data_IF_234377073073
#
_entry.id   IF_234377073073
#
_cell.length_a   1.000
_cell.length_b   1.000
_cell.length_c   1.000
_cell.angle_alpha   90.00
_cell.angle_beta   90.00
_cell.angle_gamma   90.00
#
_symmetry.space_group_name_H-M   'P 1'
#
loop_
_entity.id
_entity.type
_entity.pdbx_description
1 polymer ?
#
# COMPACT_ATOMS: atom_id res chain seq x y z
N UNK A 1 -12.52 7.31 -37.56
CA UNK A 1 -11.81 6.21 -36.81
C UNK A 1 -11.01 7.28 -35.59
N UNK A 2 -11.24 6.29 -34.53
CA UNK A 2 -11.27 7.40 -33.33
C UNK A 2 -9.81 6.65 -32.95
N UNK A 3 -9.23 8.44 -32.35
CA UNK A 3 -8.07 8.52 -31.80
C UNK A 3 -8.04 8.34 -30.25
N UNK A 4 -6.96 7.18 -30.39
CA UNK A 4 -6.60 6.37 -28.34
C UNK A 4 -6.01 7.32 -28.27
N UNK A 5 -5.93 8.87 -27.70
CA UNK A 5 -5.25 9.72 -27.08
C UNK A 5 -4.87 8.89 -25.58
N UNK A 6 -3.82 8.42 -25.45
CA UNK A 6 -3.08 8.18 -24.35
C UNK A 6 -3.08 9.06 -23.54
N UNK A 7 -3.63 8.89 -22.45
CA UNK A 7 -4.28 9.86 -20.80
C UNK A 7 -2.69 10.28 -20.51
N UNK A 8 -2.14 11.07 -20.99
CA UNK A 8 -1.05 11.71 -20.12
C UNK A 8 -1.27 12.71 -18.90
N UNK A 9 -1.85 11.50 -17.94
CA UNK A 9 -2.50 12.12 -16.86
C UNK A 9 -1.00 12.52 -15.80
N UNK A 10 -0.85 13.67 -15.67
CA UNK A 10 0.07 13.89 -14.71
C UNK A 10 0.22 13.08 -14.03
N UNK A 11 1.24 12.43 -13.19
CA UNK A 11 1.39 11.85 -12.02
C UNK A 11 0.36 12.29 -10.99
N UNK A 12 -0.04 11.63 -10.24
CA UNK A 12 -1.71 11.93 -9.39
C UNK A 12 -0.50 12.82 -8.12
N UNK A 13 -1.41 13.92 -7.42
CA UNK A 13 -0.98 14.45 -6.68
C UNK A 13 -0.96 14.09 -5.51
N UNK A 14 0.25 14.29 -4.89
CA UNK A 14 0.74 13.63 -3.43
C UNK A 14 -0.19 13.21 -2.84
N UNK A 15 0.11 11.44 -2.42
CA UNK A 15 -0.79 11.61 -0.97
C UNK A 15 -0.89 12.67 -0.07
N UNK A 16 -1.53 13.38 1.16
CA UNK A 16 -1.84 13.63 2.17
C UNK A 16 -1.11 12.88 2.73
N UNK A 17 -0.41 13.40 3.47
CA UNK A 17 0.49 13.28 4.83
C UNK A 17 -0.89 12.88 5.99
N UNK A 18 -0.81 10.98 6.25
CA UNK A 18 -1.79 11.02 7.85
C UNK A 18 -1.45 12.62 8.92
N UNK A 19 -1.81 12.54 9.46
CA UNK A 19 -1.94 14.17 10.93
C UNK A 19 -0.57 13.64 11.78
N UNK A 20 0.01 14.45 11.82
CA UNK A 20 1.40 14.63 12.62
C UNK A 20 2.60 14.10 11.93
N UNK A 21 2.53 14.17 10.31
CA UNK A 21 3.64 13.95 9.68
C UNK A 21 4.13 15.05 9.59
N UNK A 22 5.97 15.75 9.30
CA UNK A 22 5.87 16.82 8.68
C UNK A 22 5.93 17.56 7.55
N UNK A 23 5.66 19.25 7.35
CA UNK A 23 5.35 19.71 6.06
C UNK A 23 6.24 19.11 4.95
N UNK A 24 5.67 18.38 4.27
CA UNK A 24 6.20 18.20 2.38
C UNK A 24 6.33 19.33 1.84
N UNK A 25 7.90 19.49 1.63
CA UNK A 25 7.96 20.58 0.78
C UNK A 25 7.44 21.06 -0.91
N UNK A 26 7.06 20.07 -1.39
CA UNK A 26 6.11 19.12 -2.87
C UNK A 26 4.62 19.60 -2.25
N UNK A 27 4.08 19.62 -1.05
CA UNK A 27 2.74 18.99 -1.14
C UNK A 27 2.80 21.07 -0.62
N UNK A 28 1.95 21.69 -1.24
CA UNK A 28 1.82 23.33 -1.58
C UNK A 28 0.61 23.56 -0.47
N UNK A 29 0.49 24.25 0.38
CA UNK A 29 0.49 24.29 2.02
C UNK A 29 -0.46 23.63 3.04
N UNK A 30 -0.08 23.43 3.56
CA UNK A 30 -0.82 22.59 4.86
C UNK A 30 -2.27 22.54 4.77
N UNK A 31 -2.99 23.99 4.42
CA UNK A 31 -4.39 24.13 4.08
C UNK A 31 -4.57 23.28 3.16
N UNK A 32 -3.90 23.42 2.32
CA UNK A 32 -4.54 22.00 0.91
C UNK A 32 -5.01 20.47 1.59
N UNK A 33 -4.39 20.00 2.70
CA UNK A 33 -4.52 18.49 3.44
C UNK A 33 -5.88 18.90 4.54
N UNK A 34 -6.13 20.10 4.58
CA UNK A 34 -7.37 20.18 5.78
C UNK A 34 -8.45 21.85 4.91
N UNK A 35 -8.19 21.57 3.14
CA UNK A 35 -9.15 22.25 3.03
C UNK A 35 -10.44 21.29 3.01
N UNK A 36 -11.69 22.08 2.97
CA UNK A 36 -12.84 21.63 2.84
C UNK A 36 -13.51 20.92 1.77
N UNK A 37 -12.87 21.27 1.12
CA UNK A 37 -12.95 20.52 -0.68
C UNK A 37 -11.67 19.75 -1.04
N UNK A 38 -11.78 18.37 -1.02
CA UNK A 38 -10.65 17.71 -1.68
C UNK A 38 -10.54 17.83 -3.20
N UNK A 39 -9.50 18.19 -3.13
CA UNK A 39 -8.66 18.41 -4.65
C UNK A 39 -8.20 17.31 -5.31
N UNK A 40 -7.61 16.08 -4.13
CA UNK A 40 -7.90 15.08 -4.53
C UNK A 40 -8.55 13.78 -3.98
N UNK A 41 -8.30 12.49 -5.06
CA UNK A 41 -8.65 11.06 -4.33
C UNK A 41 -8.19 10.86 -2.67
N UNK A 42 -7.15 10.89 -2.55
CA UNK A 42 -6.42 10.48 -1.58
C UNK A 42 -6.44 11.50 -0.35
N UNK A 43 -7.07 12.82 -0.88
CA UNK A 43 -7.70 14.03 0.53
C UNK A 43 -8.90 13.27 1.30
N UNK A 44 -9.60 12.60 0.12
CA UNK A 44 -11.13 11.55 1.01
C UNK A 44 -10.91 11.42 1.80
N UNK A 45 -11.80 11.81 3.23
CA UNK A 45 -11.89 10.74 4.42
C UNK A 45 -12.96 10.09 4.38
N UNK A 46 -13.88 10.02 3.48
CA UNK A 46 -14.85 9.05 3.31
C UNK A 46 -15.52 8.67 2.01
N UNK A 47 -16.31 7.18 1.66
CA UNK A 47 -16.33 6.66 0.23
C UNK A 47 -17.08 7.64 -0.21
N UNK A 48 -17.91 8.42 0.31
CA UNK A 48 -18.79 9.08 -0.89
C UNK A 48 -17.92 10.85 -1.50
N UNK A 49 -17.00 11.04 -0.83
CA UNK A 49 -15.74 11.81 -1.47
C UNK A 49 -15.06 10.53 -2.66
N UNK A 50 -14.78 9.90 -2.12
CA UNK A 50 -13.65 9.18 -3.44
C UNK A 50 -14.56 8.63 -4.50
N UNK A 51 -15.73 8.68 -4.29
CA UNK A 51 -16.50 7.92 -5.66
C UNK A 51 -17.03 9.71 -6.62
N UNK A 52 -16.71 10.61 -5.98
CA UNK A 52 -16.70 11.87 -7.03
C UNK A 52 -15.56 11.93 -8.11
N UNK A 53 -14.24 10.94 -7.29
CA UNK A 53 -13.04 11.37 -8.18
C UNK A 53 -13.54 10.33 -9.38
N UNK A 54 -13.91 9.18 -8.89
CA UNK A 54 -14.32 7.75 -9.98
C UNK A 54 -15.22 8.12 -11.33
N UNK A 55 -15.77 9.29 -11.56
CA UNK A 55 -16.80 10.23 -11.80
C UNK A 55 -18.35 9.56 -11.50
N UNK A 56 -18.43 9.23 -10.22
CA UNK A 56 -19.55 8.22 -9.81
C UNK A 56 -19.21 6.93 -9.49
N UNK A 57 -19.27 6.02 -9.03
CA UNK A 57 -19.42 4.81 -8.65
C UNK A 57 -19.92 3.91 -9.02
N UNK A 58 -18.92 3.01 -10.93
CA UNK A 58 -19.15 2.37 -11.71
C UNK A 58 -20.08 0.98 -11.37
N UNK A 59 -20.22 0.40 -9.81
CA UNK A 59 -20.95 -0.67 -9.86
C UNK A 59 -21.85 -0.50 -8.69
N UNK A 60 -22.37 0.98 -8.37
CA UNK A 60 -23.02 1.92 -7.00
C UNK A 60 -22.30 1.98 -6.21
N UNK A 61 -22.83 2.74 -5.00
CA UNK A 61 -21.91 2.73 -4.27
C UNK A 61 -20.83 1.92 -3.56
N UNK A 62 -19.58 2.70 -3.74
CA UNK A 62 -18.31 2.36 -2.87
C UNK A 62 -18.74 1.63 -1.74
N UNK A 63 -18.95 0.28 -1.23
CA UNK A 63 -19.25 -0.47 0.15
C UNK A 63 -18.08 -0.30 0.88
N UNK A 64 -18.30 -0.61 2.10
CA UNK A 64 -16.95 -0.79 3.33
C UNK A 64 -16.10 -2.14 2.87
N UNK A 65 -15.06 -2.06 2.79
CA UNK A 65 -13.73 -2.97 2.87
C UNK A 65 -14.09 -3.54 3.20
N UNK A 66 -13.89 -5.41 3.29
CA UNK A 66 -13.78 -6.44 4.04
C UNK A 66 -12.17 -6.66 3.96
N UNK A 67 -11.70 -6.22 4.95
CA UNK A 67 -10.07 -7.66 5.22
C UNK A 67 -9.97 -8.75 5.41
N UNK A 68 -9.43 -9.28 4.12
CA UNK A 68 -9.43 -11.10 4.00
C UNK A 68 -7.60 -11.16 4.69
N UNK A 69 -7.53 -12.51 5.07
CA UNK A 69 -6.45 -12.75 5.43
C UNK A 69 -5.53 -13.07 4.17
N UNK A 70 -4.35 -12.63 3.78
CA UNK A 70 -3.95 -12.61 2.11
C UNK A 70 -4.09 -14.30 1.53
N UNK A 71 -3.62 -15.23 2.59
CA UNK A 71 -3.62 -16.46 1.96
C UNK A 71 -4.87 -17.42 1.86
N UNK A 72 -5.94 -16.58 2.32
CA UNK A 72 -7.66 -17.19 2.23
C UNK A 72 -8.35 -16.49 1.02
N UNK A 73 -7.47 -15.65 0.26
CA UNK A 73 -7.92 -14.71 -0.67
C UNK A 73 -8.42 -15.99 -1.82
N UNK A 74 -9.33 -15.48 -2.61
CA UNK A 74 -9.68 -16.56 -3.85
C UNK A 74 -8.12 -16.10 -4.76
N UNK A 75 -7.91 -16.45 -5.65
CA UNK A 75 -6.75 -16.58 -6.95
C UNK A 75 -7.10 -15.03 -7.78
N UNK A 76 -8.42 -14.49 -7.82
CA UNK A 76 -8.75 -13.40 -8.64
C UNK A 76 -8.86 -12.39 -7.86
N UNK A 77 -8.81 -12.53 -6.48
CA UNK A 77 -8.61 -11.36 -5.78
C UNK A 77 -7.36 -11.07 -5.36
N UNK A 78 -6.91 -12.03 -5.37
CA UNK A 78 -5.19 -12.03 -5.05
C UNK A 78 -4.42 -11.29 -6.32
N UNK A 79 -4.82 -11.58 -7.70
CA UNK A 79 -4.12 -11.08 -8.98
C UNK A 79 -4.80 -9.53 -8.66
N UNK A 80 -6.33 -9.21 -8.66
CA UNK A 80 -6.10 -8.02 -8.95
C UNK A 80 -5.88 -7.13 -7.81
N UNK A 81 -5.11 -7.62 -6.44
CA UNK A 81 -4.58 -6.87 -5.83
C UNK A 81 -2.91 -6.59 -6.05
N UNK A 82 -2.31 -7.93 -6.55
CA UNK A 82 -1.67 -7.66 -6.98
C UNK A 82 -1.08 -6.84 -8.30
N UNK A 83 -2.06 -6.51 -9.64
CA UNK A 83 -2.03 -6.12 -10.38
C UNK A 83 -2.34 -4.53 -10.19
N UNK A 84 -3.10 -3.75 -8.76
CA UNK A 84 -3.05 -2.70 -8.63
C UNK A 84 -1.81 -2.27 -7.62
N UNK A 85 -1.20 -3.11 -7.21
CA UNK A 85 0.52 -3.00 -6.49
C UNK A 85 1.49 -2.31 -7.69
N UNK A 86 1.38 -3.33 -8.79
CA UNK A 86 2.47 -3.38 -9.89
C UNK A 86 1.48 -2.11 -10.97
N UNK A 87 0.51 -1.58 -10.76
CA UNK A 87 -0.03 -0.54 -11.36
C UNK A 87 0.32 0.93 -10.30
N UNK A 88 0.31 0.67 -8.82
CA UNK A 88 0.58 1.76 -8.67
C UNK A 88 2.19 2.21 -8.56
N UNK A 89 2.89 1.26 -8.77
CA UNK A 89 4.51 1.06 -8.77
C UNK A 89 5.02 1.70 -9.74
N UNK A 90 4.20 1.45 -11.41
CA UNK A 90 4.79 1.62 -12.16
C UNK A 90 4.11 3.41 -12.42
N UNK A 91 3.14 3.92 -11.60
CA UNK A 91 2.51 5.21 -11.83
C UNK A 91 3.57 6.25 -10.61
N UNK A 92 4.20 5.14 -9.91
CA UNK A 92 5.49 6.34 -9.13
C UNK A 92 4.02 6.34 -7.59
N UNK A 93 2.97 5.94 -7.68
CA UNK A 93 2.30 6.32 -6.70
C UNK A 93 2.61 5.38 -5.43
N UNK A 94 3.00 4.52 -5.83
CA UNK A 94 3.43 3.15 -4.49
C UNK A 94 4.91 3.56 -3.84
N UNK A 95 5.58 4.57 -4.29
CA UNK A 95 6.84 5.17 -4.22
C UNK A 95 6.09 6.59 -3.53
N UNK A 96 5.81 6.87 -3.94
CA UNK A 96 5.30 8.24 -2.80
C UNK A 96 4.58 8.34 -1.69
N UNK A 97 3.57 6.80 -1.53
CA UNK A 97 3.27 6.37 -0.54
C UNK A 97 3.97 6.02 0.56
N UNK A 98 5.22 5.32 0.13
CA UNK A 98 5.80 5.01 0.96
C UNK A 98 6.73 6.06 1.05
N UNK A 99 7.47 6.82 0.66
CA UNK A 99 7.69 8.13 1.07
C UNK A 99 7.46 8.83 2.28
N UNK A 100 5.89 8.97 2.19
CA UNK A 100 5.35 9.66 3.33
C UNK A 100 5.43 8.74 4.82
N UNK A 101 5.75 7.55 4.88
CA UNK A 101 6.30 6.53 6.11
C UNK A 101 7.51 7.07 6.35
N UNK A 102 8.40 7.04 5.65
CA UNK A 102 10.09 7.53 5.94
C UNK A 102 10.12 8.42 6.41
N UNK A 103 9.37 9.75 5.73
CA UNK A 103 9.43 11.11 6.30
C UNK A 103 8.72 11.41 7.72
N UNK A 104 7.78 10.64 7.84
CA UNK A 104 7.15 10.08 9.39
C UNK A 104 8.51 9.46 9.97
N UNK A 105 8.90 8.56 9.92
CA UNK A 105 9.86 8.10 10.34
C UNK A 105 10.86 9.38 11.15
N UNK A 106 11.35 9.99 10.33
CA UNK A 106 12.48 10.56 10.70
C UNK A 106 11.85 12.24 11.77
N UNK A 107 10.78 11.69 12.09
CA UNK A 107 10.26 13.06 12.57
C UNK A 107 10.06 12.50 14.33
N UNK A 108 9.73 10.80 14.46
CA UNK A 108 9.31 10.04 15.18
C UNK A 108 7.60 10.28 15.52
N UNK A 109 6.29 10.59 14.31
CA UNK A 109 5.35 10.60 14.21
C UNK A 109 4.62 9.34 13.94
N UNK A 110 5.14 8.39 13.59
CA UNK A 110 4.72 7.26 13.15
C UNK A 110 5.36 6.15 14.07
N UNK A 111 6.33 6.56 15.28
CA UNK A 111 7.07 5.37 15.78
C UNK A 111 6.92 5.81 17.28
N UNK A 112 6.85 4.56 18.38
CA UNK A 112 7.68 5.28 19.54
C UNK A 112 6.82 6.03 20.35
N UNK A 113 5.64 5.81 19.86
CA UNK A 113 4.32 7.00 20.62
C UNK A 113 2.91 6.44 20.57
N UNK A 114 2.42 7.36 21.43
CA UNK A 114 0.66 7.11 21.04
C UNK A 114 0.35 7.23 19.55
N UNK A 115 0.55 7.91 19.17
CA UNK A 115 0.35 8.02 17.52
C UNK A 115 0.57 6.84 16.79
N UNK A 116 1.20 6.11 17.26
CA UNK A 116 1.20 4.72 16.79
C UNK A 116 0.55 4.16 15.65
N UNK A 117 -0.63 3.56 16.55
CA UNK A 117 -1.91 3.50 15.85
C UNK A 117 -2.65 4.26 15.43
N UNK A 118 -2.65 5.09 15.52
CA UNK A 118 -3.66 6.32 14.35
C UNK A 118 -2.70 6.50 13.61
N UNK A 119 -2.00 6.98 13.34
CA UNK A 119 -1.08 7.62 12.30
C UNK A 119 -0.84 6.43 11.43
N UNK A 120 -0.67 4.65 11.52
CA UNK A 120 -0.67 3.76 11.15
C UNK A 120 -2.17 3.45 10.46
N UNK A 121 -3.37 3.54 11.13
CA UNK A 121 -4.46 3.13 10.39
C UNK A 121 -4.94 4.93 9.56
N UNK A 122 -4.62 5.58 9.43
CA UNK A 122 -4.68 6.69 8.64
C UNK A 122 -4.32 6.34 7.19
N UNK A 123 -2.69 6.15 7.61
CA UNK A 123 -1.68 5.61 6.14
C UNK A 123 -2.30 4.31 5.32
N UNK A 124 -2.96 3.16 6.35
CA UNK A 124 -3.71 2.08 5.53
C UNK A 124 -4.76 2.43 4.81
N UNK A 125 -5.46 3.55 5.38
CA UNK A 125 -6.98 3.87 5.03
C UNK A 125 -6.35 4.73 3.41
N UNK A 126 -5.57 5.43 3.61
CA UNK A 126 -4.96 6.22 2.49
C UNK A 126 -4.47 5.03 0.94
N UNK A 127 -3.96 4.33 1.84
CA UNK A 127 -3.72 2.92 0.56
C UNK A 127 -4.55 2.39 0.04
N UNK A 128 -5.39 2.12 1.05
CA UNK A 128 -6.79 1.32 0.38
C UNK A 128 -7.34 2.06 -0.23
N UNK A 129 -7.54 3.26 -0.23
CA UNK A 129 -8.65 4.06 -1.30
C UNK A 129 -7.75 4.32 -2.62
N UNK A 130 -5.88 3.90 -2.45
CA UNK A 130 -5.28 4.15 -3.51
C UNK A 130 -5.51 3.22 -4.49
N UNK A 131 -5.50 1.87 -3.59
CA UNK A 131 -5.70 0.52 -4.49
C UNK A 131 -7.37 0.26 -5.30
N UNK A 132 -8.30 1.26 -4.25
CA UNK A 132 -9.67 1.12 -4.62
C UNK A 132 -9.52 2.00 -6.24
N UNK A 133 -8.97 3.73 -6.38
CA UNK A 133 -8.62 4.18 -7.43
C UNK A 133 -8.37 3.26 -8.61
N UNK A 134 -7.42 2.17 -8.58
CA UNK A 134 -7.03 0.87 -9.69
C UNK A 134 -8.04 -0.06 -9.62
N UNK A 135 -9.01 -0.73 -8.54
CA UNK A 135 -9.43 -1.37 -8.73
C UNK A 135 -10.40 -1.03 -7.65
N UNK A 136 -12.03 -0.85 -7.90
CA UNK A 136 -13.01 -0.34 -6.81
C UNK A 136 -13.39 -1.67 -5.52
N UNK A 137 -13.07 -2.92 -6.28
CA UNK A 137 -13.45 -4.39 -5.18
C UNK A 137 -12.62 -4.60 -4.45
N UNK A 138 -11.34 -4.19 -4.41
CA UNK A 138 -9.72 -4.59 -3.47
C UNK A 138 -10.40 -3.53 -2.50
N UNK A 139 -9.65 -5.34 -1.32
CA UNK A 139 -10.08 -4.80 0.37
C UNK A 139 -8.56 -4.80 0.46
N UNK A 140 -7.88 -3.99 1.56
CA UNK A 140 -6.35 -4.26 1.71
C UNK A 140 -6.30 -5.73 2.28
N UNK A 141 -5.69 -6.65 1.98
CA UNK A 141 -5.21 -7.73 3.03
C UNK A 141 -4.51 -7.62 3.94
N UNK A 142 -4.99 -8.93 5.08
CA UNK A 142 -3.74 -8.87 6.18
C UNK A 142 -3.23 -9.78 6.08
N UNK A 143 -1.92 -9.81 6.60
CA UNK A 143 -0.98 -11.10 7.00
C UNK A 143 -1.13 -11.30 8.54
N UNK A 144 -1.76 -12.40 9.10
CA UNK A 144 -1.66 -13.14 10.42
C UNK A 144 -0.85 -13.73 10.32
N UNK A 145 0.80 -13.06 11.61
CA UNK A 145 1.80 -13.36 11.61
C UNK A 145 1.89 -14.77 12.67
N UNK A 146 0.25 -14.69 13.75
CA UNK A 146 0.38 -15.99 14.45
C UNK A 146 -0.18 -17.59 13.87
N UNK A 147 -0.06 -17.61 12.68
CA UNK A 147 0.17 -18.39 12.22
C UNK A 147 1.22 -18.86 11.58
N UNK A 148 1.82 -18.22 11.09
CA UNK A 148 3.32 -18.19 11.46
C UNK A 148 3.96 -18.80 11.86
N UNK A 149 4.49 -17.81 13.33
CA UNK A 149 4.58 -18.07 14.76
C UNK A 149 4.44 -20.11 14.77
N UNK A 150 3.31 -20.50 14.94
CA UNK A 150 2.89 -21.31 14.97
C UNK A 150 3.86 -22.81 14.09
N UNK A 151 4.59 -22.45 13.12
CA UNK A 151 5.46 -23.60 12.26
C UNK A 151 5.78 -23.63 12.99
N UNK A 152 6.74 -25.13 13.23
CA UNK A 152 8.28 -25.90 13.17
C UNK A 152 8.97 -24.54 12.72
N UNK A 153 9.13 -24.16 11.73
CA UNK A 153 9.97 -23.03 11.32
C UNK A 153 9.65 -22.04 10.56
N UNK A 154 9.10 -21.09 10.97
CA UNK A 154 8.54 -20.37 10.86
C UNK A 154 8.83 -19.23 9.14
N UNK A 155 9.94 -19.39 8.99
CA UNK A 155 10.51 -19.19 7.78
C UNK A 155 10.12 -19.78 6.79
N UNK A 156 10.01 -21.73 6.94
CA UNK A 156 8.85 -21.73 5.75
C UNK A 156 7.35 -21.68 5.26
N UNK A 157 6.81 -20.23 5.77
CA UNK A 157 5.78 -19.86 5.46
C UNK A 157 5.89 -19.75 3.80
N UNK A 158 4.66 -20.26 3.56
CA UNK A 158 3.88 -20.11 1.83
C UNK A 158 4.07 -18.81 1.89
N UNK A 159 3.39 -17.52 2.72
CA UNK A 159 3.82 -16.77 2.17
C UNK A 159 5.14 -15.48 1.29
N UNK A 160 6.20 -16.49 1.81
CA UNK A 160 7.68 -16.02 1.14
C UNK A 160 7.81 -16.82 0.30
N UNK A 161 6.77 -17.42 -0.21
CA UNK A 161 7.42 -18.53 -1.32
C UNK A 161 6.94 -17.79 -3.05
N UNK A 162 7.29 -18.22 -4.11
CA UNK A 162 7.41 -17.72 -5.73
C UNK A 162 5.93 -17.09 -5.72
N UNK A 163 4.80 -18.31 -5.34
CA UNK A 163 3.44 -17.87 -5.55
C UNK A 163 3.00 -16.99 -4.69
N UNK A 164 3.08 -16.70 -3.64
CA UNK A 164 2.55 -15.34 -2.82
C UNK A 164 3.45 -13.74 -2.80
N UNK A 165 4.10 -13.37 -1.87
CA UNK A 165 5.00 -12.78 -1.73
C UNK A 165 6.37 -12.73 -2.33
N UNK A 166 6.51 -13.52 -3.22
CA UNK A 166 7.85 -14.27 -3.74
C UNK A 166 8.97 -14.85 -2.42
N UNK A 167 10.12 -15.08 -3.31
CA UNK A 167 10.94 -16.00 -3.18
C UNK A 167 12.18 -14.91 -2.97
N UNK A 168 12.98 -15.09 -1.79
CA UNK A 168 14.11 -14.24 -2.14
C UNK A 168 15.40 -15.40 -2.25
N UNK A 169 16.47 -15.51 -2.98
CA UNK A 169 17.91 -15.73 -3.64
C UNK A 169 18.52 -16.07 -2.11
N UNK A 170 20.09 -16.41 -2.28
CA UNK A 170 20.74 -17.16 -1.28
C UNK A 170 21.33 -15.65 -0.68
N UNK A 171 21.33 -14.49 -1.31
CA UNK A 171 21.74 -13.01 -1.29
C UNK A 171 20.61 -12.62 -0.39
N UNK A 172 19.37 -13.23 -0.49
CA UNK A 172 18.43 -12.23 0.37
C UNK A 172 17.58 -11.54 -0.81
N UNK A 173 18.24 -11.61 -2.44
CA UNK A 173 17.28 -10.81 -2.80
C UNK A 173 16.07 -11.30 -3.73
N UNK A 174 15.14 -10.61 -3.82
CA UNK A 174 13.83 -10.68 -4.70
C UNK A 174 14.04 -10.49 -6.44
N UNK A 175 14.67 -11.55 -7.46
CA UNK A 175 15.02 -11.32 -8.18
C UNK A 175 13.80 -11.92 -9.24
N UNK A 176 12.82 -12.87 -8.88
CA UNK A 176 11.87 -13.98 -9.36
C UNK A 176 10.67 -13.38 -8.88
N UNK A 177 9.67 -13.96 -9.59
CA UNK A 177 8.01 -13.87 -9.01
C UNK A 177 7.42 -12.66 -9.38
N UNK A 178 6.57 -12.16 -9.23
CA UNK A 178 5.33 -11.43 -9.59
C UNK A 178 6.07 -9.49 -9.04
N UNK A 179 6.25 -9.38 -8.19
CA UNK A 179 6.79 -8.09 -7.21
C UNK A 179 8.68 -7.97 -8.11
N UNK A 180 9.07 -8.58 -8.64
CA UNK A 180 10.62 -8.61 -9.10
C UNK A 180 10.61 -8.36 -10.95
N UNK A 181 11.80 -7.67 -10.60
CA UNK A 181 12.31 -6.54 -10.27
C UNK A 181 11.43 -5.25 -9.49
N UNK A 182 11.81 -5.06 -8.24
CA UNK A 182 10.97 -4.04 -7.69
C UNK A 182 12.07 -3.03 -7.41
N UNK A 183 12.21 -1.93 -7.37
CA UNK A 183 13.55 -1.01 -7.26
C UNK A 183 13.12 -0.01 -6.02
N UNK A 184 13.85 -0.46 -4.99
CA UNK A 184 13.47 0.60 -3.46
C UNK A 184 13.13 1.88 -3.15
N UNK A 185 13.07 2.30 -2.83
CA UNK A 185 13.12 4.29 -2.58
C UNK A 185 15.14 4.31 -2.80
N UNK A 186 15.54 3.54 -2.11
CA UNK A 186 16.92 3.99 -1.88
C UNK A 186 18.09 3.33 -3.17
N UNK A 187 17.12 3.11 -4.36
CA UNK A 187 17.89 2.88 -5.65
C UNK A 187 17.97 1.45 -5.89
N UNK A 188 18.19 0.54 -4.66
CA UNK A 188 18.41 -0.65 -4.71
C UNK A 188 17.53 -1.76 -6.28
N UNK A 189 17.84 -2.29 -7.17
CA UNK A 189 16.98 -2.88 -8.19
C UNK A 189 16.37 -3.97 -7.78
N UNK A 190 16.20 -4.91 -6.46
CA UNK A 190 15.75 -5.46 -5.91
C UNK A 190 15.10 -4.94 -4.29
N UNK A 191 14.01 -6.23 -4.00
CA UNK A 191 13.65 -6.28 -2.34
C UNK A 191 14.89 -7.05 -1.70
N UNK A 192 15.57 -6.75 -0.97
CA UNK A 192 15.95 -7.72 -0.03
C UNK A 192 15.24 -8.64 1.54
N UNK A 193 15.27 -9.52 1.05
CA UNK A 193 14.28 -10.06 2.87
C UNK A 193 15.31 -11.83 2.66
N UNK A 194 15.67 -11.19 4.46
CA UNK A 194 15.89 -12.86 4.87
C UNK A 194 15.58 -12.85 5.84
N UNK A 195 14.15 -14.15 5.47
CA UNK A 195 13.20 -14.43 6.03
C UNK A 195 13.63 -15.57 7.37
N UNK A 196 13.75 -15.17 8.45
CA UNK A 196 13.83 -15.73 9.58
C UNK A 196 15.37 -15.89 10.48
N UNK A 197 15.89 -14.50 9.59
CA UNK A 197 16.99 -14.51 10.22
C UNK A 197 17.47 -13.55 11.21
N UNK A 198 15.74 -12.81 11.60
CA UNK A 198 16.32 -12.07 12.91
C UNK A 198 14.14 -11.32 12.72
N UNK A 199 14.23 -11.10 13.73
CA UNK A 199 12.62 -11.06 14.54
C UNK A 199 12.23 -12.10 15.09
N UNK A 200 10.95 -12.45 15.64
CA UNK A 200 9.86 -13.35 15.55
C UNK A 200 8.02 -13.16 15.82
N UNK A 201 7.59 -14.11 14.76
CA UNK A 201 6.33 -14.08 14.19
C UNK A 201 5.50 -13.27 15.44
N UNK A 202 4.45 -12.80 15.80
CA UNK A 202 3.66 -13.19 17.05
C UNK A 202 2.91 -14.17 17.72
N UNK A 203 3.18 -14.78 18.73
CA UNK A 203 1.97 -15.89 19.22
C UNK A 203 1.55 -15.41 19.89
N UNK A 204 0.27 -16.44 20.07
CA UNK A 204 -1.05 -16.17 21.01
C UNK A 204 -0.50 -16.42 22.64
N UNK A 205 -0.62 -15.93 23.45
CA UNK A 205 -0.30 -15.97 24.72
C UNK A 205 -1.06 -17.07 25.66
#
# INVERSE_FOLDING_TARGET
>A
MSDNAARNSLPPPNPPLPPGGPPNPNIPNLAANFAAVPATPYQCMDLGCLCRFMGGCPNGPLQRAVRTEYRLMTEDQRQRYHNALLQMKRDGLFDQIASVHTTAVQTGSAHGGPAFHPWHREYLKRYEFALRMVDPSIALPYWDSTLDGALPTPADSILFSQELMGQADSNGQLRSGRFAPWRTLEGNPFITRFVGSGGACYQES
#
